data_IF_560326858612
#
_entry.id   IF_560326858612
#
_cell.length_a   1.000
_cell.length_b   1.000
_cell.length_c   1.000
_cell.angle_alpha   90.00
_cell.angle_beta   90.00
_cell.angle_gamma   90.00
#
_symmetry.space_group_name_H-M   'P 1'
#
loop_
_entity.id
_entity.type
_entity.pdbx_description
1 polymer ?
#
# COMPACT_ATOMS: atom_id res chain seq x y z
N UNK A 1 -8.18 9.51 6.18
CA UNK A 1 -9.18 8.68 7.32
C UNK A 1 -8.24 7.97 8.60
N UNK A 2 -7.87 7.19 7.83
CA UNK A 2 -7.33 6.71 8.86
C UNK A 2 -6.27 6.61 9.30
N UNK A 3 -6.03 7.56 9.62
CA UNK A 3 -4.90 7.96 10.72
C UNK A 3 -5.19 8.61 11.96
N UNK A 4 -6.73 9.52 11.35
CA UNK A 4 -7.48 10.17 12.55
C UNK A 4 -8.25 8.98 13.32
N UNK A 5 -8.52 7.80 12.83
CA UNK A 5 -9.17 6.65 13.69
C UNK A 5 -7.92 5.95 14.27
N UNK A 6 -6.79 5.89 14.10
CA UNK A 6 -5.73 5.49 15.01
C UNK A 6 -5.03 6.62 15.73
N UNK A 7 -5.88 7.61 15.57
CA UNK A 7 -5.12 8.57 16.74
C UNK A 7 -6.54 8.50 18.27
N UNK A 8 -7.93 8.53 17.86
CA UNK A 8 -8.83 8.53 18.56
C UNK A 8 -9.34 7.04 18.95
N UNK A 9 -8.93 5.91 18.52
CA UNK A 9 -9.64 4.43 18.66
C UNK A 9 -8.83 4.23 20.13
N UNK A 10 -9.89 3.69 21.04
CA UNK A 10 -9.48 2.72 21.99
C UNK A 10 -8.98 1.31 22.39
N UNK A 11 -9.49 0.64 21.27
CA UNK A 11 -8.98 -0.56 21.52
C UNK A 11 -8.10 -1.28 20.19
N UNK A 12 -6.72 -1.36 20.74
CA UNK A 12 -5.69 -1.94 20.07
C UNK A 12 -4.89 -3.07 19.98
N UNK A 13 -6.08 -3.85 19.03
CA UNK A 13 -5.91 -5.62 18.77
C UNK A 13 -6.13 -6.13 17.47
N UNK A 14 -5.17 -6.99 16.66
CA UNK A 14 -5.26 -7.45 15.53
C UNK A 14 -6.22 -8.57 15.94
N UNK A 15 -7.32 -9.10 16.58
CA UNK A 15 -8.40 -9.73 16.81
C UNK A 15 -9.53 -8.62 17.46
N UNK A 16 -9.38 -7.53 17.93
CA UNK A 16 -10.32 -6.70 18.44
C UNK A 16 -11.46 -6.62 17.21
N UNK A 17 -12.94 -6.39 18.45
CA UNK A 17 -13.55 -5.82 17.42
C UNK A 17 -13.86 -4.60 17.05
N UNK A 18 -14.25 -4.73 15.90
CA UNK A 18 -14.23 -3.12 15.01
C UNK A 18 -15.39 -2.47 15.59
N UNK A 19 -14.63 -1.02 15.20
CA UNK A 19 -15.43 -0.05 16.05
C UNK A 19 -16.94 0.50 14.97
N UNK A 20 -17.36 1.81 15.19
CA UNK A 20 -17.99 2.19 14.14
C UNK A 20 -16.97 3.42 13.30
N UNK A 21 -16.18 3.49 13.89
CA UNK A 21 -15.64 4.66 13.19
C UNK A 21 -14.26 3.53 12.00
N UNK A 22 -13.96 2.51 12.67
CA UNK A 22 -13.01 1.47 11.68
C UNK A 22 -14.15 1.18 10.50
N UNK A 23 -15.73 0.73 10.50
CA UNK A 23 -16.56 0.43 9.92
C UNK A 23 -16.46 1.16 8.74
N UNK A 24 -16.75 2.61 9.18
CA UNK A 24 -16.70 4.28 8.42
C UNK A 24 -15.54 4.07 7.30
N UNK A 25 -13.99 3.93 7.91
CA UNK A 25 -13.31 3.86 6.62
C UNK A 25 -13.15 3.07 6.29
N UNK A 26 -13.44 1.32 6.29
CA UNK A 26 -13.49 0.27 5.86
C UNK A 26 -14.97 0.53 4.74
N UNK A 27 -15.83 1.22 4.86
CA UNK A 27 -16.59 0.87 3.99
C UNK A 27 -16.37 2.34 3.15
N UNK A 28 -15.90 3.40 3.45
CA UNK A 28 -15.26 4.49 2.58
C UNK A 28 -13.88 3.61 1.61
N UNK A 29 -13.08 3.19 2.27
CA UNK A 29 -12.21 2.32 1.35
C UNK A 29 -12.46 1.19 0.45
N UNK A 30 -13.45 0.26 0.55
CA UNK A 30 -14.16 -0.48 -0.39
C UNK A 30 -14.86 0.50 -0.95
N UNK A 31 -15.45 1.42 -0.96
CA UNK A 31 -16.46 1.91 -2.25
C UNK A 31 -15.60 2.82 -2.80
N UNK A 32 -14.45 3.42 -2.51
CA UNK A 32 -12.82 3.88 -3.11
C UNK A 32 -12.15 3.08 -4.18
N UNK A 33 -12.10 1.76 -3.57
CA UNK A 33 -11.03 0.46 -4.29
C UNK A 33 -12.06 0.00 -5.52
N UNK A 34 -13.66 0.22 -5.41
CA UNK A 34 -14.54 -0.15 -6.30
C UNK A 34 -14.10 0.83 -7.38
N UNK A 35 -14.71 1.73 -7.18
CA UNK A 35 -14.51 3.23 -8.14
C UNK A 35 -13.43 3.40 -9.01
N UNK A 36 -12.29 2.65 -8.06
CA UNK A 36 -11.01 3.00 -8.64
C UNK A 36 -10.69 1.23 -9.60
N UNK A 37 -11.34 0.05 -8.99
CA UNK A 37 -11.01 -1.06 -9.95
C UNK A 37 -11.91 -1.08 -10.97
N UNK A 38 -12.98 -0.44 -11.41
CA UNK A 38 -14.02 -0.01 -12.63
C UNK A 38 -13.22 1.08 -13.36
N UNK A 39 -12.30 2.22 -12.49
CA UNK A 39 -11.76 2.81 -13.52
C UNK A 39 -10.68 2.04 -14.57
N UNK A 40 -9.72 1.02 -13.55
CA UNK A 40 -8.80 -0.36 -14.26
C UNK A 40 -9.40 -0.76 -15.49
N UNK A 41 -10.70 -1.70 -15.26
CA UNK A 41 -11.78 -2.33 -15.75
C UNK A 41 -11.93 -1.55 -17.17
N UNK A 42 -12.68 -0.87 -17.61
CA UNK A 42 -13.36 0.24 -18.09
C UNK A 42 -12.14 1.18 -19.35
N UNK A 43 -11.15 1.50 -18.60
CA UNK A 43 -10.32 2.67 -19.31
C UNK A 43 -9.05 1.50 -19.06
N UNK A 44 -8.22 1.08 -18.65
CA UNK A 44 -7.15 0.42 -18.57
C UNK A 44 -7.13 -0.50 -18.44
N UNK A 45 -7.34 -1.81 -18.97
CA UNK A 45 -7.54 -3.13 -19.01
C UNK A 45 -6.55 -3.96 -18.70
N UNK A 46 -5.47 -3.31 -19.43
CA UNK A 46 -4.12 -4.09 -19.75
C UNK A 46 -3.60 -3.93 -18.25
N UNK A 47 -3.76 -3.57 -17.30
CA UNK A 47 -3.28 -3.29 -16.13
C UNK A 47 -3.28 -4.60 -14.94
N UNK A 48 -3.12 -5.43 -15.77
CA UNK A 48 -3.62 -6.59 -14.81
C UNK A 48 -3.09 -6.89 -13.08
N UNK A 49 -1.74 -6.36 -13.12
CA UNK A 49 -1.13 -6.18 -11.77
C UNK A 49 -1.90 -5.37 -10.55
N UNK A 50 -2.50 -4.09 -11.35
CA UNK A 50 -3.30 -3.34 -10.08
C UNK A 50 -5.25 -3.73 -10.56
N UNK A 51 -5.19 -3.85 -11.13
CA UNK A 51 -6.36 -5.00 -10.91
C UNK A 51 -6.52 -6.30 -10.13
N UNK A 52 -5.68 -7.19 -9.98
CA UNK A 52 -5.39 -7.81 -9.32
C UNK A 52 -4.78 -7.75 -8.04
N UNK A 53 -4.55 -6.34 -7.91
CA UNK A 53 -3.94 -5.85 -6.40
C UNK A 53 -5.43 -5.57 -5.73
N UNK A 54 -6.21 -4.69 -6.42
CA UNK A 54 -7.33 -3.60 -5.87
C UNK A 54 -8.41 -5.34 -5.83
N UNK A 55 -8.73 -6.43 -6.74
CA UNK A 55 -9.69 -7.33 -6.09
C UNK A 55 -9.36 -7.98 -4.66
N UNK A 56 -7.87 -8.04 -4.80
CA UNK A 56 -7.19 -8.92 -3.71
C UNK A 56 -7.58 -8.10 -2.32
N UNK A 57 -7.46 -6.54 -2.17
CA UNK A 57 -7.40 -5.87 -1.00
C UNK A 57 -9.27 -5.45 -0.56
N UNK A 58 -9.74 -5.93 -1.88
CA UNK A 58 -11.18 -5.50 -1.65
C UNK A 58 -11.89 -6.93 -0.71
N UNK A 59 -11.20 -8.26 -1.09
CA UNK A 59 -11.26 -9.95 -0.57
C UNK A 59 -10.98 -8.90 0.95
N UNK A 60 -10.38 -8.61 1.04
CA UNK A 60 -9.78 -8.51 2.71
C UNK A 60 -10.13 -7.59 3.38
N UNK A 61 -10.94 -6.78 2.79
CA UNK A 61 -11.49 -5.21 3.02
C UNK A 61 -13.04 -6.06 3.62
N UNK A 62 -13.97 -6.56 2.46
CA UNK A 62 -15.10 -6.55 2.75
C UNK A 62 -15.29 -7.86 3.75
N UNK A 63 -13.72 -8.71 3.72
CA UNK A 63 -14.23 -10.31 4.86
C UNK A 63 -14.13 -9.65 5.85
N UNK A 64 -13.37 -9.11 6.08
CA UNK A 64 -12.92 -8.05 7.72
C UNK A 64 -13.89 -7.17 8.17
N UNK A 65 -14.62 -6.53 7.36
CA UNK A 65 -15.96 -5.97 7.57
C UNK A 65 -17.39 -6.16 7.75
N UNK A 66 -17.79 -7.10 6.91
CA UNK A 66 -19.08 -7.94 6.92
C UNK A 66 -18.94 -9.51 6.96
N UNK A 67 -17.72 -10.26 7.57
CA UNK A 67 -17.98 -11.36 7.35
C UNK A 67 -17.73 -11.64 8.47
N UNK A 68 -15.89 -11.56 9.63
CA UNK A 68 -15.95 -11.50 10.57
C UNK A 68 -15.95 -10.42 11.46
N UNK A 69 -16.38 -8.78 11.01
CA UNK A 69 -15.92 -7.58 11.74
C UNK A 69 -15.01 -7.38 13.21
N UNK A 70 -13.97 -8.52 12.98
CA UNK A 70 -12.71 -8.32 14.03
C UNK A 70 -11.48 -8.06 13.08
N UNK A 71 -10.91 -7.36 13.36
CA UNK A 71 -9.44 -7.54 12.86
C UNK A 71 -8.74 -5.89 12.44
N UNK A 72 -9.74 -5.08 12.02
CA UNK A 72 -9.53 -3.76 11.30
C UNK A 72 -8.63 -2.77 11.49
N UNK A 73 -8.32 -3.12 13.02
CA UNK A 73 -6.79 -2.02 13.36
C UNK A 73 -5.61 -2.64 12.27
N UNK A 74 -5.44 -3.94 12.36
CA UNK A 74 -4.23 -4.17 11.31
C UNK A 74 -4.27 -3.45 9.94
N UNK A 75 -5.36 -3.81 9.75
CA UNK A 75 -5.91 -3.28 7.83
C UNK A 75 -5.84 -1.08 8.15
N UNK A 76 -6.06 -1.06 8.83
CA UNK A 76 -5.96 0.55 9.52
C UNK A 76 -4.78 0.55 9.49
N UNK A 77 -3.89 0.48 9.98
CA UNK A 77 -2.42 0.68 10.10
C UNK A 77 -1.97 0.27 8.58
N UNK A 78 -2.53 -0.54 8.42
CA UNK A 78 -1.54 -0.82 6.81
C UNK A 78 -1.96 0.00 5.63
N UNK A 79 -3.21 0.86 5.85
CA UNK A 79 -3.90 1.64 4.87
C UNK A 79 -3.27 3.13 5.40
N UNK A 80 -3.13 3.46 6.79
CA UNK A 80 -2.01 4.58 6.96
C UNK A 80 -1.01 4.95 6.57
N UNK A 81 -0.05 3.63 6.68
CA UNK A 81 1.17 3.45 6.26
C UNK A 81 1.09 3.45 4.38
N UNK A 82 0.39 3.04 3.91
CA UNK A 82 -0.11 3.33 2.34
C UNK A 82 -0.42 5.14 2.18
N UNK A 83 -1.46 5.43 2.70
CA UNK A 83 -1.79 6.44 2.63
C UNK A 83 -0.72 7.52 2.99
N UNK A 84 -0.02 8.17 3.91
CA UNK A 84 0.82 8.81 4.20
C UNK A 84 2.34 9.05 2.62
N UNK A 85 2.15 7.86 2.16
CA UNK A 85 3.12 8.24 0.84
C UNK A 85 1.94 8.23 -0.47
N UNK A 86 0.81 8.46 -0.49
CA UNK A 86 0.00 8.63 -1.86
C UNK A 86 0.10 10.14 -1.98
N UNK A 87 -0.05 10.83 -1.59
CA UNK A 87 0.17 12.15 -2.03
C UNK A 87 1.97 12.09 -2.58
N UNK A 88 2.56 11.93 -2.27
CA UNK A 88 4.03 11.94 -3.08
C UNK A 88 3.92 11.05 -4.62
N UNK A 89 3.17 9.83 -3.77
CA UNK A 89 3.82 8.87 -5.55
C UNK A 89 2.54 9.16 -6.42
N UNK A 90 1.55 9.94 -5.96
CA UNK A 90 0.49 10.15 -7.06
C UNK A 90 1.27 11.49 -7.47
N UNK A 91 1.86 12.64 -7.07
CA UNK A 91 2.63 13.93 -7.93
C UNK A 91 4.18 12.90 -8.92
N UNK A 92 4.78 12.43 -7.87
CA UNK A 92 5.58 11.60 -8.29
C UNK A 92 5.26 11.14 -10.14
N UNK A 93 4.22 10.39 -9.66
CA UNK A 93 3.16 9.68 -11.14
C UNK A 93 3.18 10.89 -12.35
N UNK A 94 2.34 11.66 -11.77
CA UNK A 94 1.64 12.22 -12.58
C UNK A 94 3.16 13.17 -13.40
N UNK A 95 4.01 13.86 -12.49
CA UNK A 95 5.55 14.48 -13.36
C UNK A 95 6.05 13.64 -13.94
N UNK A 96 5.89 12.06 -13.56
CA UNK A 96 7.08 11.07 -14.59
C UNK A 96 5.82 10.97 -15.96
N UNK A 97 4.51 10.64 -15.75
CA UNK A 97 3.74 10.26 -17.23
C UNK A 97 3.69 12.32 -17.95
N UNK A 98 4.11 13.17 -17.37
CA UNK A 98 4.42 14.46 -18.35
C UNK A 98 5.54 14.99 -18.53
N UNK A 99 6.40 14.10 -18.13
CA UNK A 99 7.80 14.82 -18.37
C UNK A 99 8.44 15.02 -20.08
N UNK A 100 7.75 14.47 -20.69
CA UNK A 100 8.25 14.69 -21.84
C UNK A 100 7.47 15.77 -22.47
N UNK A 101 6.37 16.27 -22.39
CA UNK A 101 5.85 17.51 -22.18
C UNK A 101 5.93 18.56 -21.57
N UNK A 102 6.41 18.63 -20.78
CA UNK A 102 7.02 19.68 -19.59
C UNK A 102 8.60 19.66 -19.17
N UNK A 103 8.97 20.39 -19.50
CA UNK A 103 10.49 20.57 -18.17
C UNK A 103 10.64 20.66 -17.09
N UNK A 104 8.92 21.31 -17.08
CA UNK A 104 8.65 21.84 -15.60
C UNK A 104 8.36 20.49 -14.36
N UNK A 105 8.14 19.43 -15.33
CA UNK A 105 7.42 18.14 -14.84
C UNK A 105 8.51 17.15 -14.46
N UNK A 106 9.50 17.41 -15.73
CA UNK A 106 10.76 17.07 -15.79
C UNK A 106 11.59 17.26 -14.49
N UNK A 107 11.85 17.73 -14.45
CA UNK A 107 12.47 18.86 -13.02
C UNK A 107 11.64 18.57 -11.79
N UNK A 108 10.41 18.52 -11.97
CA UNK A 108 9.58 18.10 -10.27
C UNK A 108 10.04 16.66 -10.12
N UNK A 109 9.54 15.50 -11.41
CA UNK A 109 10.30 14.09 -11.17
C UNK A 109 11.22 14.18 -10.68
N UNK A 110 12.50 14.36 -11.22
CA UNK A 110 13.87 14.56 -10.82
C UNK A 110 13.80 14.52 -9.27
N UNK A 111 13.35 15.94 -8.80
CA UNK A 111 13.46 16.15 -7.81
C UNK A 111 12.32 15.77 -6.34
N UNK A 112 11.35 14.96 -6.88
CA UNK A 112 11.05 14.46 -6.03
C UNK A 112 10.84 12.82 -5.80
N UNK A 113 11.67 12.14 -6.68
CA UNK A 113 12.44 10.47 -7.13
C UNK A 113 13.09 10.20 -5.59
N UNK A 114 14.02 11.29 -5.12
CA UNK A 114 14.94 10.95 -4.13
C UNK A 114 13.94 10.42 -2.81
N UNK A 115 13.27 11.93 -2.59
CA UNK A 115 12.49 11.70 -1.39
C UNK A 115 11.48 10.76 -1.40
N UNK A 116 10.77 10.38 -2.64
CA UNK A 116 9.78 9.57 -2.87
C UNK A 116 10.26 7.93 -2.58
N UNK A 117 11.67 8.04 -2.87
CA UNK A 117 12.06 6.10 -3.00
C UNK A 117 12.02 6.35 -1.60
N UNK A 118 13.25 6.87 -0.66
CA UNK A 118 13.18 7.14 0.73
C UNK A 118 11.94 6.76 1.22
N UNK A 119 10.61 7.69 1.67
CA UNK A 119 9.83 7.73 2.00
C UNK A 119 9.24 6.36 1.58
N UNK A 120 8.45 5.80 0.64
CA UNK A 120 8.21 4.66 0.16
C UNK A 120 9.02 3.68 0.42
N UNK A 121 10.20 3.72 0.87
CA UNK A 121 10.75 2.42 1.61
C UNK A 121 10.84 1.88 2.71
N UNK A 122 11.01 3.40 3.59
CA UNK A 122 10.79 3.00 5.18
C UNK A 122 9.07 2.79 5.44
N UNK A 123 8.30 3.47 4.78
CA UNK A 123 6.64 3.12 5.26
C UNK A 123 6.71 1.98 4.66
N UNK A 124 6.57 1.62 3.74
CA UNK A 124 6.03 0.48 2.48
C UNK A 124 7.19 -0.73 2.70
N UNK A 125 8.49 -0.28 2.14
CA UNK A 125 9.22 -1.59 2.24
C UNK A 125 9.99 -1.58 3.62
N UNK A 126 9.86 -1.18 4.89
CA UNK A 126 10.21 -1.45 6.61
C UNK A 126 9.67 -1.27 7.36
N UNK A 127 8.56 -0.65 7.32
CA UNK A 127 7.23 0.08 8.70
C UNK A 127 6.68 -1.35 8.49
N UNK A 128 5.54 -1.05 6.72
CA UNK A 128 5.02 -2.60 6.65
C UNK A 128 5.04 -3.53 7.06
N UNK A 129 6.45 -4.28 6.68
CA UNK A 129 6.71 -5.73 6.63
C UNK A 129 7.06 -5.89 7.85
N UNK A 130 7.50 -4.91 8.77
CA UNK A 130 7.78 -5.38 10.39
C UNK A 130 6.20 -5.10 11.29
N UNK A 131 5.21 -4.52 10.27
CA UNK A 131 3.83 -4.81 11.19
C UNK A 131 3.14 -5.88 10.83
N UNK A 132 3.25 -6.47 9.60
CA UNK A 132 3.00 -7.42 8.57
C UNK A 132 3.48 -8.32 9.29
N UNK A 133 4.80 -8.66 9.81
CA UNK A 133 5.65 -9.90 10.23
C UNK A 133 4.39 -9.78 11.92
N UNK A 134 4.78 -9.10 12.77
CA UNK A 134 3.90 -8.81 14.23
C UNK A 134 2.04 -9.53 13.49
N UNK A 135 1.46 -9.23 12.71
CA UNK A 135 -0.17 -9.15 12.78
C UNK A 135 0.02 -10.66 12.34
N UNK A 136 1.54 -11.30 11.38
CA UNK A 136 0.95 -12.85 11.00
C UNK A 136 1.29 -13.58 12.06
N UNK A 137 2.34 -13.34 12.90
CA UNK A 137 2.81 -13.72 14.04
C UNK A 137 1.78 -14.28 15.39
N UNK A 138 0.90 -12.99 15.01
CA UNK A 138 -0.54 -13.13 16.10
C UNK A 138 -1.81 -14.21 15.35
N UNK A 139 -1.68 -13.99 14.56
CA UNK A 139 -2.75 -14.52 13.71
C UNK A 139 -2.20 -16.31 13.71
N UNK A 140 -1.14 -16.25 13.48
CA UNK A 140 -0.73 -17.93 13.50
C UNK A 140 -0.49 -18.45 14.51
N UNK A 141 -0.69 -17.85 15.64
CA UNK A 141 -0.55 -18.92 16.95
C UNK A 141 -1.71 -19.20 17.88
N UNK A 142 -2.79 -18.56 16.78
CA UNK A 142 -4.24 -19.45 17.42
C UNK A 142 -5.04 -18.09 18.13
N UNK A 143 -3.92 -17.06 18.82
CA UNK A 143 -4.89 -16.15 19.67
C UNK A 143 -6.16 -15.27 19.09
N UNK A 144 -6.11 -15.60 17.87
CA UNK A 144 -7.76 -14.88 17.22
C UNK A 144 -8.35 -15.95 16.59
N UNK A 145 -8.65 -17.35 16.70
CA UNK A 145 -8.73 -18.33 16.41
C UNK A 145 -11.00 -18.44 17.07
N UNK A 146 -10.76 -17.83 18.04
CA UNK A 146 -11.95 -17.96 18.59
C UNK A 146 -12.86 -16.33 18.01
N UNK A 147 -12.42 -15.56 17.37
CA UNK A 147 -13.31 -14.40 16.81
C UNK A 147 -12.87 -14.42 15.18
N UNK A 148 -11.67 -14.98 14.52
CA UNK A 148 -11.39 -14.84 12.95
C UNK A 148 -11.25 -16.15 12.89
N UNK A 149 -12.00 -16.82 11.99
CA UNK A 149 -11.51 -18.21 11.70
C UNK A 149 -9.96 -18.57 10.99
N UNK A 150 -8.81 -19.73 11.06
CA UNK A 150 -7.78 -19.56 10.92
C UNK A 150 -7.41 -19.46 9.72
N UNK A 151 -8.45 -20.42 8.70
CA UNK A 151 -8.34 -20.24 6.74
C UNK A 151 -8.54 -18.92 6.49
N UNK A 152 -9.41 -17.92 6.92
CA UNK A 152 -9.58 -16.28 6.67
C UNK A 152 -8.36 -15.59 7.04
N UNK A 153 -7.83 -16.19 8.36
CA UNK A 153 -6.59 -14.70 8.69
C UNK A 153 -5.04 -15.92 7.71
N UNK A 154 -5.33 -16.93 7.26
CA UNK A 154 -4.24 -17.30 6.39
C UNK A 154 -4.38 -16.64 5.38
N UNK A 155 -5.45 -16.95 4.66
CA UNK A 155 -5.51 -15.84 3.55
C UNK A 155 -5.14 -14.79 3.83
N UNK A 156 -5.59 -13.93 4.48
CA UNK A 156 -5.06 -12.13 4.83
C UNK A 156 -3.98 -12.21 4.54
N UNK A 157 -2.88 -13.22 5.42
CA UNK A 157 -1.67 -13.04 5.33
C UNK A 157 -1.04 -13.35 3.95
N UNK A 158 -1.27 -14.40 3.28
CA UNK A 158 -1.16 -15.09 2.10
C UNK A 158 -1.50 -13.22 1.23
N UNK A 159 -2.75 -12.73 0.71
CA UNK A 159 -2.40 -11.61 0.12
C UNK A 159 -1.97 -10.58 0.36
N UNK A 160 -2.23 -10.03 1.71
CA UNK A 160 -0.99 -8.72 2.85
C UNK A 160 0.14 -9.11 1.70
N UNK A 161 0.98 -10.02 2.32
CA UNK A 161 2.36 -10.92 2.21
C UNK A 161 2.57 -10.31 0.48
N UNK A 162 1.62 -11.25 0.21
CA UNK A 162 1.92 -10.73 -1.85
C UNK A 162 2.24 -9.30 -2.11
N UNK A 163 0.75 -8.49 -2.02
CA UNK A 163 0.95 -6.98 -2.51
C UNK A 163 2.15 -6.67 -1.54
N UNK A 164 2.62 -6.46 -0.34
CA UNK A 164 4.09 -6.25 0.30
C UNK A 164 5.15 -6.75 -0.42
N UNK A 165 5.31 -7.57 -1.04
CA UNK A 165 6.36 -8.46 -1.78
C UNK A 165 6.49 -7.92 -3.21
N UNK A 166 5.39 -7.62 -3.63
CA UNK A 166 5.20 -6.78 -5.11
C UNK A 166 5.72 -5.36 -4.81
N UNK A 167 5.38 -4.85 -3.73
CA UNK A 167 5.06 -3.26 -3.52
C UNK A 167 7.05 -3.23 -3.51
N UNK A 168 7.68 -3.74 -2.53
CA UNK A 168 9.33 -4.16 -2.32
C UNK A 168 9.88 -4.26 -3.59
N UNK A 169 9.69 -5.40 -4.47
CA UNK A 169 9.97 -5.46 -6.05
C UNK A 169 9.74 -4.08 -7.21
N UNK A 170 9.01 -3.52 -6.93
CA UNK A 170 8.30 -2.48 -7.45
C UNK A 170 9.12 -1.37 -6.96
N UNK A 171 9.59 -0.90 -5.64
CA UNK A 171 10.65 0.03 -5.48
C UNK A 171 12.09 -0.27 -5.68
N UNK A 172 12.24 -1.53 -5.52
CA UNK A 172 13.89 -2.14 -5.84
C UNK A 172 14.24 -1.85 -7.21
N UNK A 173 13.30 -2.13 -8.29
CA UNK A 173 13.33 -1.98 -9.63
C UNK A 173 13.68 0.12 -10.27
N UNK A 174 12.93 0.53 -9.15
CA UNK A 174 12.65 1.95 -9.29
C UNK A 174 14.46 2.46 -8.95
N UNK A 175 14.98 2.00 -7.91
CA UNK A 175 16.09 2.40 -6.79
C UNK A 175 17.30 1.92 -8.37
N UNK A 176 17.00 0.93 -8.60
CA UNK A 176 17.95 0.30 -9.56
C UNK A 176 18.29 1.04 -11.14
N UNK A 177 16.95 1.44 -11.69
CA UNK A 177 17.18 2.29 -12.37
C UNK A 177 17.54 3.58 -12.04
N UNK A 178 17.50 4.11 -11.09
CA UNK A 178 17.99 5.40 -10.57
C UNK A 178 19.54 5.46 -10.26
N UNK A 179 20.14 4.45 -9.44
CA UNK A 179 21.17 4.20 -9.58
C UNK A 179 22.51 3.97 -10.87
N UNK A 180 21.64 3.45 -12.12
CA UNK A 180 22.07 3.38 -13.17
C UNK A 180 22.33 4.43 -13.97
N UNK A 181 21.30 5.49 -13.69
CA UNK A 181 21.05 6.64 -14.70
C UNK A 181 22.12 7.64 -14.10
N UNK A 182 21.68 7.73 -12.49
CA UNK A 182 23.24 8.60 -11.87
C UNK A 182 24.31 7.64 -12.17
N UNK A 183 25.15 6.66 -12.24
CA UNK A 183 26.31 5.94 -12.73
C UNK A 183 26.79 6.71 -14.07
N UNK A 184 25.75 6.43 -14.86
CA UNK A 184 25.84 6.86 -16.75
C UNK A 184 26.15 8.27 -16.61
N UNK A 185 25.42 8.95 -16.43
CA UNK A 185 26.42 10.58 -15.72
C UNK A 185 27.15 11.31 -15.39
N UNK A 186 27.42 10.01 -14.24
CA UNK A 186 29.15 9.85 -13.88
C UNK A 186 30.14 10.01 -14.84
N UNK A 187 30.07 8.91 -16.01
CA UNK A 187 30.88 8.75 -16.72
C UNK A 187 31.06 9.25 -18.05
N UNK A 188 29.53 10.26 -18.77
CA UNK A 188 29.57 11.04 -19.92
C UNK A 188 30.12 12.10 -19.20
N UNK A 189 30.13 12.71 -17.71
CA UNK A 189 31.28 13.78 -17.12
C UNK A 189 32.44 13.44 -17.10
N UNK A 190 33.04 12.31 -17.11
CA UNK A 190 34.49 12.04 -16.92
C UNK A 190 34.96 11.95 -18.43
N UNK A 191 34.39 11.52 -19.44
CA UNK A 191 34.46 12.03 -20.95
C UNK A 191 34.33 12.99 -21.29
N UNK A 192 33.94 14.22 -20.48
CA UNK A 192 33.74 15.48 -21.43
C UNK A 192 35.05 16.53 -20.69
#
# INVERSE_FOLDING_TARGET
MALFVLLTQTSWGFASLNTGLDDMVLDFSIAYFIVDLLHYLILIPGDYLFIAHHLATLFVFITCRYLVRHGAFALIVLLTLAEVTSPCQNIWTLSRLWQTESPNAAKLHQFLSLPFYALYTLMRGFAGPVFFYKMSAYYLSGEADDVIPSWLSILWIIVIGGAIGVSILWISSHWAEFYRKSRDNVEKKKLR
#
